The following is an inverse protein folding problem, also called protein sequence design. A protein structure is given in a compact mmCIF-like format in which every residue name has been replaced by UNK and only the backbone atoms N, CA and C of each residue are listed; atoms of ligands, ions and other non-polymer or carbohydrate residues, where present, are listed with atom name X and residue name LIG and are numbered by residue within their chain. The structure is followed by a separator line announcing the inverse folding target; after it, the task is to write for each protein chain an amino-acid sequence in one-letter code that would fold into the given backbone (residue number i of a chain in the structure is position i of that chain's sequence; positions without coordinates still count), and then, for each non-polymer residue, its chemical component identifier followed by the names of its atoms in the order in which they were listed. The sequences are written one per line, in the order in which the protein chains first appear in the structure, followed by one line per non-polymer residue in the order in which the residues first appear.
data_IF_889686445833
#
_entry.id   IF_889686445833
#
_cell.length_a   1.000
_cell.length_b   1.000
_cell.length_c   1.000
_cell.angle_alpha   90.00
_cell.angle_beta   90.00
_cell.angle_gamma   90.00
#
_symmetry.space_group_name_H-M   'P 1'
#
loop_
_entity.id
_entity.type
_entity.pdbx_description
1 polymer ?
#
# COMPACT_ATOMS: atom_id res chain seq x y z
N UNK A 1 -3.11 11.41 0.83
CA UNK A 1 -1.89 12.11 1.24
C UNK A 1 -2.00 12.51 2.78
N UNK A 2 -2.61 13.20 3.30
CA UNK A 2 -2.97 13.36 4.67
C UNK A 2 -2.85 12.11 5.41
N UNK A 3 -3.34 10.91 5.83
CA UNK A 3 -3.18 9.53 5.99
C UNK A 3 -1.75 9.08 5.88
N UNK A 4 -0.90 9.31 5.47
CA UNK A 4 0.26 8.49 5.18
C UNK A 4 1.40 9.45 5.87
N UNK A 5 1.07 10.55 5.82
CA UNK A 5 1.92 11.37 6.79
C UNK A 5 1.57 11.36 8.09
N UNK A 6 0.59 11.02 8.61
CA UNK A 6 0.32 10.91 10.00
C UNK A 6 1.07 9.68 10.54
N UNK A 7 0.53 8.96 9.56
CA UNK A 7 1.13 7.51 10.03
C UNK A 7 2.97 6.98 9.94
N UNK A 8 3.53 8.00 9.08
CA UNK A 8 4.68 7.69 9.10
C UNK A 8 5.16 8.68 10.35
N UNK A 9 4.43 10.04 10.37
CA UNK A 9 4.92 11.28 11.57
C UNK A 9 5.03 10.29 13.04
N UNK A 10 3.86 9.58 12.92
CA UNK A 10 3.53 8.45 14.20
C UNK A 10 4.43 7.44 14.90
N UNK A 11 4.86 6.83 13.65
CA UNK A 11 5.79 5.48 13.74
C UNK A 11 6.95 5.98 14.21
N UNK A 12 7.51 7.43 13.47
CA UNK A 12 8.96 7.91 13.81
C UNK A 12 8.60 8.65 15.07
N UNK A 13 8.16 8.84 15.58
CA UNK A 13 7.75 9.38 17.62
C UNK A 13 7.89 8.02 18.13
N UNK A 14 7.15 6.84 17.49
CA UNK A 14 7.32 6.16 18.47
C UNK A 14 8.25 4.91 18.38
N UNK A 15 9.42 5.36 17.83
CA UNK A 15 11.14 4.84 17.39
C UNK A 15 11.58 5.28 18.45
N UNK A 16 11.56 7.26 18.62
CA UNK A 16 12.18 7.91 19.72
C UNK A 16 11.73 7.85 21.46
N UNK A 17 10.20 7.64 21.17
CA UNK A 17 10.08 7.35 22.42
C UNK A 17 10.04 6.49 23.02
N UNK A 18 10.87 5.96 24.18
CA UNK A 18 10.95 5.07 25.13
C UNK A 18 10.10 4.62 25.74
N UNK A 19 8.87 4.68 25.57
CA UNK A 19 8.08 4.50 26.78
C UNK A 19 7.90 3.20 26.97
N UNK A 20 7.81 2.39 27.93
CA UNK A 20 7.79 1.11 28.54
C UNK A 20 6.97 1.05 28.24
N UNK A 21 6.71 -0.67 27.43
CA UNK A 21 5.50 -1.48 26.95
C UNK A 21 5.29 -2.46 27.70
N UNK A 22 4.40 -2.88 28.60
CA UNK A 22 4.52 -4.06 29.25
C UNK A 22 3.62 -5.32 28.46
N UNK A 23 4.53 -5.90 28.59
CA UNK A 23 4.27 -7.25 27.56
C UNK A 23 2.95 -7.65 27.15
N UNK A 24 2.07 -7.97 27.82
CA UNK A 24 0.68 -8.15 27.58
C UNK A 24 -0.04 -6.77 26.75
N UNK A 25 0.56 -5.61 26.29
CA UNK A 25 0.08 -5.08 25.10
C UNK A 25 0.77 -4.99 24.08
N UNK A 26 2.12 -5.86 24.05
CA UNK A 26 3.00 -5.78 22.64
C UNK A 26 2.37 -6.55 21.99
N UNK A 27 1.52 -7.67 21.66
CA UNK A 27 1.12 -7.81 20.48
C UNK A 27 0.02 -7.25 20.09
N UNK A 28 -0.78 -6.50 20.99
CA UNK A 28 -2.31 -5.34 20.29
C UNK A 28 -1.55 -4.50 19.56
N UNK A 29 -0.70 -3.75 20.08
CA UNK A 29 0.51 -2.64 19.52
C UNK A 29 0.73 -3.25 18.59
N UNK A 30 1.69 -4.36 18.12
CA UNK A 30 2.00 -4.36 16.97
C UNK A 30 0.84 -4.69 15.77
N UNK A 31 0.04 -5.32 16.23
CA UNK A 31 -1.33 -5.71 15.24
C UNK A 31 -2.15 -4.27 14.72
N UNK A 32 -1.98 -3.04 15.89
CA UNK A 32 -2.52 -1.99 15.28
C UNK A 32 -1.24 -1.24 14.11
N UNK A 33 -0.36 -0.98 14.05
CA UNK A 33 0.82 -0.90 13.59
C UNK A 33 0.52 -1.41 11.99
N UNK A 34 0.87 -3.13 12.03
CA UNK A 34 0.33 -3.75 10.95
C UNK A 34 -0.42 -3.28 9.97
N UNK A 35 -1.58 -3.33 10.53
CA UNK A 35 -3.54 -3.02 10.40
C UNK A 35 -3.06 -1.36 9.38
N UNK A 36 -2.36 -0.81 10.07
CA UNK A 36 -1.77 0.85 9.79
C UNK A 36 -1.19 0.72 8.14
N UNK A 37 -0.03 0.27 8.57
CA UNK A 37 0.42 -0.24 7.16
C UNK A 37 -0.20 -0.53 6.30
N UNK A 38 -0.66 -2.01 6.15
CA UNK A 38 -1.69 -2.90 5.46
C UNK A 38 -2.26 -2.08 4.90
N UNK A 39 -3.81 -1.24 5.63
CA UNK A 39 -4.25 -0.05 4.97
C UNK A 39 -4.03 0.55 4.23
N UNK A 40 -3.01 1.23 4.23
CA UNK A 40 -2.61 2.21 3.78
C UNK A 40 -1.57 1.95 2.44
N UNK A 41 -1.02 0.76 2.45
CA UNK A 41 -1.06 0.07 0.83
C UNK A 41 -1.90 -0.19 0.26
N UNK A 42 -3.13 -0.78 0.73
CA UNK A 42 -3.99 -1.22 -0.02
C UNK A 42 -5.21 -0.02 -0.54
N UNK A 43 -5.00 1.06 0.11
CA UNK A 43 -5.52 2.36 -0.07
C UNK A 43 -5.00 2.77 -1.61
N UNK A 44 -3.39 2.76 -1.51
CA UNK A 44 -2.64 3.02 -2.22
C UNK A 44 -2.82 2.64 -3.72
N UNK A 45 -3.09 1.32 -3.32
CA UNK A 45 -3.23 0.45 -4.96
C UNK A 45 -4.55 0.38 -5.41
N UNK A 46 -5.85 0.97 -4.91
CA UNK A 46 -7.23 1.45 -5.62
C UNK A 46 -7.05 1.90 -6.76
N UNK A 47 -7.33 1.38 -7.52
CA UNK A 47 -7.25 2.00 -9.36
C UNK A 47 -8.37 2.97 -8.82
N UNK A 48 -8.18 4.13 -9.16
CA UNK A 48 -9.22 4.87 -9.09
C UNK A 48 -11.06 4.59 -10.16
N UNK A 49 -11.77 4.45 -8.63
CA UNK A 49 -13.22 4.44 -9.30
C UNK A 49 -13.60 4.89 -7.98
N UNK A 50 -14.30 6.33 -8.42
CA UNK A 50 -15.02 7.57 -7.35
C UNK A 50 -13.47 7.56 -6.05
N UNK A 51 -13.94 9.29 -6.12
CA UNK A 51 -13.32 10.05 -5.14
C UNK A 51 -12.66 8.80 -3.49
N UNK A 52 -11.23 8.71 -3.55
CA UNK A 52 -10.99 8.02 -2.19
C UNK A 52 -10.95 9.48 -0.71
N UNK A 53 -11.88 9.77 -0.77
CA UNK A 53 -12.16 10.23 0.53
C UNK A 53 -11.70 10.05 1.46
N UNK A 54 -11.54 10.55 2.75
CA UNK A 54 -10.70 10.40 3.68
C UNK A 54 -10.85 9.11 4.64
N UNK A 55 -12.36 9.01 4.74
CA UNK A 55 -13.31 8.42 5.23
C UNK A 55 -12.72 6.80 5.08
N UNK A 56 -12.30 6.48 3.73
CA UNK A 56 -12.75 4.98 3.18
C UNK A 56 -11.43 4.63 4.30
N UNK A 57 -10.34 5.34 4.03
CA UNK A 57 -9.19 5.06 4.80
C UNK A 57 -9.48 4.52 6.57
N UNK A 58 -10.27 5.62 7.35
CA UNK A 58 -10.40 5.69 8.39
C UNK A 58 -11.09 4.77 8.79
N UNK A 59 -12.16 4.04 7.89
CA UNK A 59 -13.07 2.69 8.17
C UNK A 59 -12.42 1.26 7.69
N UNK A 60 -11.80 1.47 6.69
CA UNK A 60 -10.95 0.00 6.18
C UNK A 60 -9.85 -0.27 7.76
N UNK A 61 -9.06 0.60 8.08
CA UNK A 61 -7.87 0.76 9.19
C UNK A 61 -8.73 0.45 10.33
N UNK A 62 -9.80 0.62 10.91
CA UNK A 62 -11.01 0.98 12.11
C UNK A 62 -11.23 -0.71 12.34
N UNK A 63 -11.88 -1.12 10.87
CA UNK A 63 -12.71 -2.41 10.99
C UNK A 63 -11.40 -4.01 11.36
N UNK A 64 -10.39 -3.20 10.29
CA UNK A 64 -8.89 -4.23 10.39
C UNK A 64 -8.74 -4.65 11.51
N UNK A 65 -8.74 -3.48 12.06
CA UNK A 65 -7.41 -2.79 13.33
C UNK A 65 -8.85 -3.51 14.89
N UNK A 66 -9.89 -3.65 14.65
CA UNK A 66 -10.59 -3.85 15.45
C UNK A 66 -11.03 -5.23 15.44
N UNK A 67 -10.83 -5.82 13.92
CA UNK A 67 -11.00 -7.38 13.97
C UNK A 67 -9.85 -8.28 14.79
N UNK A 68 -8.48 -7.62 14.16
CA UNK A 68 -7.45 -7.86 14.50
C UNK A 68 -7.03 -8.31 16.12
N UNK A 69 -7.60 -7.27 16.79
CA UNK A 69 -7.69 -7.21 18.02
C UNK A 69 -8.29 -7.72 19.27
N UNK A 70 -9.77 -7.79 18.19
CA UNK A 70 -10.74 -9.22 18.92
C UNK A 70 -9.93 -10.44 18.73
N UNK A 71 -10.06 -10.90 17.21
CA UNK A 71 -9.43 -12.34 17.04
C UNK A 71 -8.27 -12.35 18.42
N UNK A 72 -7.28 -11.77 18.18
CA UNK A 72 -6.24 -11.76 19.27
C UNK A 72 -6.16 -11.94 20.92
N UNK A 73 -7.83 -11.13 21.28
CA UNK A 73 -8.23 -11.34 22.65
C UNK A 73 -8.59 -12.62 22.78
N UNK A 74 -9.51 -13.16 21.87
CA UNK A 74 -10.42 -14.60 21.51
C UNK A 74 -8.74 -15.43 21.43
N UNK A 75 -8.24 -15.30 20.99
CA UNK A 75 -6.97 -16.09 21.07
C UNK A 75 -6.17 -16.52 22.12
N UNK A 76 -6.11 -15.42 23.50
CA UNK A 76 -5.82 -15.17 25.25
C UNK A 76 -6.80 -15.91 25.55
N UNK A 77 -8.35 -15.90 24.99
CA UNK A 77 -9.01 -17.13 25.55
C UNK A 77 -8.63 -18.37 26.08
N UNK A 78 -8.13 -18.89 24.67
CA UNK A 78 -7.84 -20.23 24.14
C UNK A 78 -6.66 -20.50 24.15
N UNK A 79 -5.99 -20.16 24.95
CA UNK A 79 -4.54 -20.19 25.27
C UNK A 79 -3.69 -20.03 23.92
N UNK A 80 -4.45 -19.70 22.66
CA UNK A 80 -3.97 -19.85 21.15
C UNK A 80 -3.11 -18.30 21.49
N UNK A 81 -1.99 -18.90 20.19
CA UNK A 81 -1.14 -17.55 19.77
C UNK A 81 -1.67 -16.61 18.34
N UNK A 82 -3.16 -16.13 18.20
CA UNK A 82 -3.61 -16.04 17.27
C UNK A 82 -2.95 -14.17 17.00
N UNK A 83 -2.65 -13.26 17.66
CA UNK A 83 -1.71 -12.50 17.44
C UNK A 83 -0.95 -12.66 16.49
N UNK A 84 0.21 -13.83 16.74
CA UNK A 84 1.28 -14.04 15.39
C UNK A 84 0.46 -14.50 13.92
N UNK A 85 -0.49 -15.71 13.88
CA UNK A 85 -1.03 -15.98 12.93
C UNK A 85 -1.68 -14.50 12.13
N UNK A 86 -2.42 -13.78 12.89
CA UNK A 86 -2.74 -12.53 12.27
C UNK A 86 -2.13 -11.63 11.74
N UNK A 87 -0.83 -11.57 12.45
CA UNK A 87 0.68 -10.59 11.91
C UNK A 87 1.08 -11.55 11.17
N UNK A 88 1.07 -12.48 10.66
CA UNK A 88 1.85 -13.55 9.32
C UNK A 88 0.63 -13.13 8.33
N UNK A 89 -0.71 -12.91 8.09
CA UNK A 89 -2.00 -12.41 7.63
C UNK A 89 -1.58 -11.23 6.89
N UNK A 90 -1.33 -10.11 8.16
CA UNK A 90 -0.70 -8.92 7.51
C UNK A 90 0.48 -8.40 7.43
N UNK A 91 1.38 -9.25 7.36
CA UNK A 91 2.56 -9.42 6.60
C UNK A 91 2.20 -9.66 5.18
N UNK A 92 1.71 -10.72 5.12
CA UNK A 92 1.34 -11.29 3.63
C UNK A 92 0.78 -10.18 2.81
N UNK A 93 -0.26 -9.95 3.30
CA UNK A 93 -0.69 -8.91 2.39
C UNK A 93 -0.27 -7.54 2.55
N UNK A 94 0.75 -7.07 3.09
CA UNK A 94 1.75 -5.69 2.93
C UNK A 94 2.29 -6.53 1.48
N UNK A 95 2.96 -7.43 1.53
CA UNK A 95 3.83 -7.90 0.79
C UNK A 95 2.97 -8.13 -0.76
N UNK A 96 2.09 -8.62 -0.53
CA UNK A 96 0.92 -8.73 -1.83
C UNK A 96 0.65 -7.01 -2.38
N UNK A 97 0.56 -6.38 -1.41
CA UNK A 97 -0.19 -4.85 -1.76
C UNK A 97 0.99 -4.11 -2.49
N UNK A 98 2.34 -4.57 -1.62
CA UNK A 98 3.43 -3.62 -2.31
C UNK A 98 3.96 -4.71 -3.85
N UNK A 99 3.82 -5.77 -4.19
CA UNK A 99 4.30 -6.15 -5.12
C UNK A 99 3.51 -5.78 -6.41
N UNK A 100 2.01 -5.45 -6.10
CA UNK A 100 0.92 -5.13 -7.17
C UNK A 100 1.42 -3.66 -7.34
N UNK A 101 1.84 -2.25 -6.31
CA UNK A 101 2.40 -1.19 -6.86
C UNK A 101 3.85 -1.12 -7.81
N UNK A 102 4.54 -2.16 -7.05
CA UNK A 102 5.47 -2.09 -8.00
C UNK A 102 5.80 -2.56 -9.58
N UNK A 103 4.38 -3.93 -9.81
CA UNK A 103 4.09 -4.58 -11.31
C UNK A 103 3.25 -2.92 -11.65
N UNK A 104 2.58 -2.28 -11.48
CA UNK A 104 1.76 -1.54 -11.71
C UNK A 104 2.57 -0.30 -12.61
N UNK A 105 3.39 0.12 -11.62
CA UNK A 105 4.36 1.63 -11.89
C UNK A 105 5.48 0.52 -13.20
N UNK A 106 6.30 -0.51 -12.62
CA UNK A 106 6.25 -0.94 -14.06
C UNK A 106 5.77 -1.42 -15.27
N UNK A 107 5.00 -1.46 -15.23
CA UNK A 107 3.69 -1.34 -16.44
C UNK A 107 3.54 -0.07 -17.02
N UNK A 108 3.09 0.90 -16.02
CA UNK A 108 2.73 2.20 -16.29
C UNK A 108 4.51 3.12 -16.82
N UNK A 109 5.29 2.91 -16.59
CA UNK A 109 6.65 3.31 -17.29
C UNK A 109 6.62 2.12 -18.80
N UNK A 110 6.63 1.29 -19.02
CA UNK A 110 7.19 0.64 -20.10
C UNK A 110 5.62 1.06 -21.09
N UNK A 111 4.55 1.48 -20.72
CA UNK A 111 3.76 2.32 -21.61
C UNK A 111 3.99 3.62 -22.02
N UNK A 112 4.67 4.05 -21.60
CA UNK A 112 5.28 5.72 -21.93
C UNK A 112 6.27 5.37 -22.73
N UNK A 113 6.95 4.58 -22.44
CA UNK A 113 7.84 4.48 -23.40
C UNK A 113 8.02 3.81 -25.06
N UNK A 114 6.90 2.81 -25.23
CA UNK A 114 6.24 2.47 -26.39
C UNK A 114 5.48 3.59 -26.69
N UNK A 115 4.69 4.59 -26.35
CA UNK A 115 3.80 5.32 -26.83
C UNK A 115 4.85 6.43 -27.57
N UNK A 116 5.78 7.20 -26.59
CA UNK A 116 7.31 8.11 -27.55
C UNK A 116 7.88 7.15 -28.30
N UNK A 117 8.01 6.03 -28.37
CA UNK A 117 8.80 5.35 -29.40
C UNK A 117 7.74 5.64 -30.51
N UNK A 118 6.85 4.94 -30.50
CA UNK A 118 5.60 4.97 -31.68
C UNK A 118 5.69 6.08 -32.75
N UNK A 119 5.22 7.44 -31.89
CA UNK A 119 5.12 8.81 -32.00
C UNK A 119 6.61 9.42 -32.34
N UNK A 120 7.63 9.22 -32.46
CA UNK A 120 8.57 9.25 -33.04
C UNK A 120 8.82 8.85 -34.47
N UNK A 121 8.01 7.34 -34.68
CA UNK A 121 8.48 6.68 -36.09
C UNK A 121 7.68 6.99 -37.06
N UNK A 122 6.35 7.74 -36.39
CA UNK A 122 5.45 8.40 -37.04
C UNK A 122 6.07 9.27 -37.86
N UNK A 123 6.92 10.32 -36.84
CA UNK A 123 7.20 11.68 -37.62
C UNK A 123 8.31 11.17 -38.59
N UNK A 124 9.51 10.21 -38.04
CA UNK A 124 9.96 9.67 -39.22
C UNK A 124 9.95 9.15 -40.94
N UNK A 125 8.36 8.84 -40.38
CA UNK A 125 7.96 7.81 -41.49
C UNK A 125 7.08 9.47 -42.71
N UNK A 126 6.59 10.21 -42.01
CA UNK A 126 6.36 10.87 -42.32
C UNK A 126 6.95 12.18 -43.27
N UNK A 127 8.24 12.59 -42.59
CA UNK A 127 9.81 13.29 -43.83
C UNK A 127 9.82 12.43 -44.53
N UNK A 128 9.95 10.74 -44.57
CA UNK A 128 10.91 10.56 -45.46
C UNK A 128 9.80 10.46 -46.79
N UNK A 129 8.56 10.60 -46.50
CA UNK A 129 7.29 10.25 -47.34
C UNK A 129 7.43 11.56 -48.48
N UNK A 130 7.66 12.82 -47.65
CA UNK A 130 7.88 14.32 -47.91
C UNK A 130 9.02 14.44 -49.06
N UNK A 131 10.43 13.92 -48.50
CA UNK A 131 11.16 14.01 -48.73
C UNK A 131 10.97 13.37 -50.59
N UNK A 132 10.89 12.00 -50.71
CA UNK A 132 10.55 11.33 -51.87
C UNK A 132 9.77 11.81 -52.84
N UNK A 133 9.12 12.82 -52.71
CA UNK A 133 7.52 13.29 -53.29
C UNK A 133 8.64 14.62 -54.30
N UNK A 134 9.30 15.00 -53.51
CA UNK A 134 10.19 16.20 -54.08
C UNK A 134 11.23 16.31 -55.44
N UNK A 135 12.06 14.68 -55.79
CA UNK A 135 12.66 14.46 -56.32
C UNK A 135 12.08 13.34 -57.51
#
# INVERSE_FOLDING_TARGET
MLPLIGLLIGLIIGLFVSVPVPSAWAPYLALLVLSGVDTLLSVLNKKNEAKTDKDNFILEFSANTVLAVLLAALGRQINFELSTVIAFVFTYRIFKNFREIVINLYIGFKERRNAARAAISEITSGENKSKNKND
#
